data_IF_779454511713
#
_entry.id   IF_779454511713
#
_cell.length_a   1.000
_cell.length_b   1.000
_cell.length_c   1.000
_cell.angle_alpha   90.00
_cell.angle_beta   90.00
_cell.angle_gamma   90.00
#
_symmetry.space_group_name_H-M   'P 1'
#
loop_
_entity.id
_entity.type
_entity.pdbx_description
1 polymer ?
#
# COMPACT_ATOMS: atom_id res chain seq x y z
N UNK A 1 14.70 -1.27 -92.10
CA UNK A 1 15.96 -1.07 -90.95
C UNK A 1 14.95 -1.22 -89.42
N UNK A 2 15.31 -2.19 -88.89
CA UNK A 2 14.82 -2.63 -87.84
C UNK A 2 15.20 -1.55 -86.49
N UNK A 3 13.94 -1.56 -85.70
CA UNK A 3 14.47 -0.43 -84.34
C UNK A 3 13.91 -0.87 -83.29
N UNK A 4 14.47 -2.03 -82.33
CA UNK A 4 14.61 -2.91 -81.04
C UNK A 4 14.04 -1.93 -80.09
N UNK A 5 12.66 -1.51 -79.85
CA UNK A 5 12.37 -1.13 -78.02
C UNK A 5 12.72 -2.12 -77.23
N UNK A 6 13.80 -1.77 -76.41
CA UNK A 6 13.98 -2.10 -75.14
C UNK A 6 13.11 -1.95 -73.88
N UNK A 7 11.93 -2.83 -73.64
CA UNK A 7 11.74 -2.17 -72.29
C UNK A 7 12.11 -2.66 -71.22
N UNK A 8 12.80 -1.75 -69.88
CA UNK A 8 12.91 -1.89 -68.91
C UNK A 8 11.54 -1.57 -67.97
N UNK A 9 12.00 -3.36 -66.97
CA UNK A 9 10.46 -3.19 -66.22
C UNK A 9 11.20 -3.07 -65.21
N UNK A 10 11.31 -1.83 -64.33
CA UNK A 10 11.33 -1.77 -62.86
C UNK A 10 10.49 -2.36 -61.95
N UNK A 11 11.10 -3.41 -61.53
CA UNK A 11 10.41 -4.20 -60.19
C UNK A 11 10.81 -3.49 -59.16
N UNK A 12 9.60 -2.40 -58.79
CA UNK A 12 9.48 -1.85 -57.46
C UNK A 12 9.13 -3.01 -56.16
N UNK A 13 10.36 -3.01 -55.61
CA UNK A 13 10.37 -4.35 -54.22
C UNK A 13 10.28 -3.17 -52.84
N UNK A 14 9.08 -3.84 -52.29
CA UNK A 14 8.02 -2.65 -51.48
C UNK A 14 8.70 -2.96 -50.10
N UNK A 15 10.11 -2.61 -49.44
CA UNK A 15 10.30 -3.18 -48.03
C UNK A 15 9.23 -2.80 -47.41
N UNK A 16 8.30 -3.79 -46.47
CA UNK A 16 7.37 -3.68 -45.93
C UNK A 16 8.54 -4.12 -44.30
N UNK A 17 8.84 -2.33 -44.03
CA UNK A 17 9.35 -2.30 -42.58
C UNK A 17 8.12 -2.61 -41.39
N UNK A 18 8.04 -4.24 -40.99
CA UNK A 18 7.35 -4.19 -40.03
C UNK A 18 8.31 -3.68 -38.90
N UNK A 19 7.50 -2.38 -38.15
CA UNK A 19 7.84 -1.64 -37.14
C UNK A 19 7.25 -2.82 -35.75
N UNK A 20 8.32 -3.96 -35.39
CA UNK A 20 8.35 -4.60 -34.09
C UNK A 20 7.73 -2.99 -33.07
N UNK A 21 6.56 -3.34 -32.74
CA UNK A 21 5.83 -2.51 -31.57
C UNK A 21 6.78 -3.29 -30.21
N UNK A 22 7.63 -2.02 -30.05
CA UNK A 22 8.35 -1.98 -28.98
C UNK A 22 7.33 -2.25 -27.71
N UNK A 23 6.94 -3.02 -27.21
CA UNK A 23 6.28 -2.99 -25.36
C UNK A 23 5.84 -1.64 -24.41
N UNK A 24 5.30 -1.33 -24.58
CA UNK A 24 5.29 -0.42 -23.30
C UNK A 24 5.74 -0.84 -21.94
N UNK A 25 6.84 0.28 -21.69
CA UNK A 25 7.23 -0.54 -19.91
C UNK A 25 6.04 -0.09 -19.10
N UNK A 26 6.18 -0.99 -18.40
CA UNK A 26 5.16 -0.44 -16.62
C UNK A 26 5.95 -0.71 -15.95
N UNK A 27 6.39 0.15 -15.04
CA UNK A 27 7.04 -0.47 -13.61
C UNK A 27 5.91 -0.38 -12.43
N UNK A 28 5.73 -1.72 -12.05
CA UNK A 28 4.71 -1.90 -11.12
C UNK A 28 5.70 -1.67 -9.26
N UNK A 29 5.12 -0.63 -8.60
CA UNK A 29 5.77 -0.42 -7.56
C UNK A 29 5.36 -1.26 -6.72
N UNK A 30 6.24 -1.63 -5.50
CA UNK A 30 5.40 -2.84 -4.07
C UNK A 30 6.53 -2.00 -3.14
N UNK A 31 5.24 -1.76 -2.36
CA UNK A 31 6.05 -0.93 -0.73
C UNK A 31 6.33 -1.63 -0.05
N UNK A 32 7.76 -1.49 0.66
CA UNK A 32 8.51 -2.31 1.58
C UNK A 32 7.63 -2.61 2.82
N UNK A 33 6.69 -3.68 2.28
CA UNK A 33 6.32 -4.15 3.94
C UNK A 33 7.08 -5.50 4.84
N UNK A 34 7.91 -5.73 4.03
CA UNK A 34 8.71 -6.69 4.07
C UNK A 34 10.31 -6.38 3.31
N UNK A 35 11.52 -7.68 3.55
CA UNK A 35 12.33 -7.52 2.70
C UNK A 35 12.41 -7.61 0.96
N UNK A 36 12.99 -6.82 0.38
CA UNK A 36 12.60 -7.39 -1.45
C UNK A 36 13.08 -8.68 -1.67
N UNK A 37 13.49 -9.28 -1.15
CA UNK A 37 14.09 -10.50 -1.16
C UNK A 37 13.00 -11.78 -0.94
N UNK A 38 11.84 -11.19 0.24
CA UNK A 38 10.57 -12.04 0.10
C UNK A 38 9.68 -11.36 -0.60
N UNK A 39 9.64 -10.53 -0.76
CA UNK A 39 8.30 -9.70 -1.64
C UNK A 39 8.67 -10.21 -2.99
N UNK A 40 9.80 -9.99 -3.77
CA UNK A 40 9.94 -10.32 -5.32
C UNK A 40 9.12 -11.70 -5.50
N UNK A 41 9.54 -13.03 -4.80
CA UNK A 41 9.17 -14.43 -5.44
C UNK A 41 7.77 -14.18 -5.05
N UNK A 42 7.30 -13.70 -4.15
CA UNK A 42 5.54 -13.65 -4.22
C UNK A 42 4.87 -12.42 -5.46
N UNK A 43 5.13 -11.60 -6.04
CA UNK A 43 5.00 -10.68 -6.96
C UNK A 43 4.98 -10.60 -8.07
N UNK A 44 6.25 -12.06 -8.61
CA UNK A 44 6.77 -12.37 -10.18
C UNK A 44 5.68 -12.90 -10.50
N UNK A 45 4.85 -13.96 -9.98
CA UNK A 45 3.58 -14.88 -10.88
C UNK A 45 2.66 -13.69 -11.43
N UNK A 46 2.43 -12.76 -10.58
CA UNK A 46 0.70 -11.92 -10.81
C UNK A 46 1.57 -11.03 -12.32
N UNK A 47 2.46 -10.35 -11.85
CA UNK A 47 3.28 -9.54 -12.49
C UNK A 47 3.60 -10.31 -14.16
N UNK A 48 3.72 -11.52 -14.11
CA UNK A 48 4.30 -12.48 -15.10
C UNK A 48 2.60 -12.68 -16.09
N UNK A 49 2.10 -13.05 -15.56
CA UNK A 49 0.42 -12.59 -15.87
C UNK A 49 -0.41 -11.87 -16.27
N UNK A 50 0.14 -10.40 -15.70
CA UNK A 50 -0.19 -8.98 -15.96
C UNK A 50 0.33 -8.45 -17.44
N UNK A 51 1.59 -8.86 -17.40
CA UNK A 51 2.59 -8.56 -18.91
C UNK A 51 1.85 -9.98 -20.13
N UNK A 52 1.55 -10.65 -19.94
CA UNK A 52 1.47 -11.91 -20.88
C UNK A 52 -0.64 -11.22 -21.21
N UNK A 53 -1.20 -11.00 -20.43
CA UNK A 53 -2.48 -10.38 -20.82
C UNK A 53 -2.30 -9.43 -21.45
N UNK A 54 -1.58 -8.10 -21.00
CA UNK A 54 -1.88 -6.67 -21.22
C UNK A 54 -1.09 -6.56 -22.80
N UNK A 55 -0.31 -6.93 -22.87
CA UNK A 55 1.14 -7.42 -23.65
C UNK A 55 2.21 -6.16 -23.58
N UNK A 56 2.25 -5.58 -22.07
CA UNK A 56 2.87 -4.52 -21.69
C UNK A 56 4.08 -5.52 -21.11
N UNK A 57 5.16 -4.80 -20.76
CA UNK A 57 6.75 -5.00 -20.33
C UNK A 57 6.38 -4.56 -19.15
N UNK A 58 5.76 -5.54 -17.79
CA UNK A 58 5.75 -5.26 -16.22
C UNK A 58 6.94 -5.29 -16.16
N UNK A 59 8.00 -4.85 -15.12
CA UNK A 59 8.64 -4.73 -14.14
C UNK A 59 8.27 -4.29 -12.65
N UNK A 60 8.99 -4.87 -12.07
CA UNK A 60 8.73 -4.77 -10.36
C UNK A 60 9.78 -3.49 -10.08
N UNK A 61 8.95 -2.96 -9.48
CA UNK A 61 9.96 -1.62 -8.93
C UNK A 61 9.72 -1.71 -7.06
N UNK A 62 11.13 -1.67 -6.46
CA UNK A 62 11.43 -1.94 -4.64
C UNK A 62 11.91 -0.40 -4.48
N UNK A 63 11.26 -0.06 -3.53
CA UNK A 63 12.21 1.13 -2.60
C UNK A 63 12.85 0.64 -1.19
N UNK A 64 13.69 0.95 -0.64
CA UNK A 64 13.65 1.22 0.58
C UNK A 64 12.60 1.10 1.93
N UNK A 65 11.60 1.91 1.39
CA UNK A 65 10.86 2.68 2.38
C UNK A 65 9.63 2.96 1.27
N UNK A 66 7.96 3.20 2.02
CA UNK A 66 7.20 3.89 0.91
C UNK A 66 7.43 5.10 0.29
N UNK A 67 7.78 5.84 1.03
CA UNK A 67 8.57 7.45 0.25
C UNK A 67 8.96 6.97 -1.21
N UNK A 68 9.92 5.97 -0.88
CA UNK A 68 10.75 5.73 -2.71
C UNK A 68 9.53 5.22 -3.91
N UNK A 69 8.19 4.58 -3.28
CA UNK A 69 7.43 4.22 -3.99
C UNK A 69 6.84 4.89 -4.56
N UNK A 70 6.44 5.99 -3.76
CA UNK A 70 5.41 7.50 -4.19
C UNK A 70 6.09 8.68 -4.79
N UNK A 71 7.33 8.38 -4.51
CA UNK A 71 8.40 9.58 -4.98
C UNK A 71 8.76 8.96 -6.53
N UNK A 72 8.46 7.62 -6.62
CA UNK A 72 8.99 6.81 -7.60
C UNK A 72 8.18 7.05 -8.68
N UNK A 73 6.56 7.24 -8.36
CA UNK A 73 5.50 7.72 -9.58
C UNK A 73 5.56 9.18 -9.26
N UNK A 74 5.76 10.04 -8.41
CA UNK A 74 5.74 11.42 -8.51
C UNK A 74 6.65 11.55 -9.69
N UNK A 75 7.76 10.71 -9.94
CA UNK A 75 8.68 11.25 -10.91
C UNK A 75 8.70 10.22 -12.09
N UNK A 76 7.31 9.74 -12.59
CA UNK A 76 7.11 9.07 -13.18
C UNK A 76 7.97 7.47 -13.47
N UNK A 77 8.60 6.81 -12.69
CA UNK A 77 9.46 5.92 -12.55
C UNK A 77 8.35 4.99 -12.25
N UNK A 78 7.48 5.46 -11.86
CA UNK A 78 6.53 3.97 -11.02
C UNK A 78 4.95 4.16 -12.26
N UNK A 79 4.54 3.25 -13.00
CA UNK A 79 3.05 3.85 -13.83
C UNK A 79 1.89 3.63 -12.82
N UNK A 80 2.65 2.12 -12.20
CA UNK A 80 0.85 1.14 -11.21
C UNK A 80 1.74 0.85 -10.06
N UNK A 81 1.41 0.99 -8.90
CA UNK A 81 1.70 0.43 -8.04
C UNK A 81 0.68 -0.36 -6.82
N UNK A 82 1.39 -1.09 -5.64
CA UNK A 82 0.40 -1.69 -4.82
C UNK A 82 0.89 -0.71 -3.88
N UNK A 83 -0.17 0.15 -2.79
CA UNK A 83 0.06 0.53 -1.72
C UNK A 83 -0.42 0.40 -0.37
N UNK A 84 -0.34 0.48 0.67
CA UNK A 84 -1.39 0.61 1.95
C UNK A 84 -2.37 2.03 1.59
N UNK A 85 -2.98 1.90 2.09
CA UNK A 85 -4.32 3.21 2.36
C UNK A 85 -3.75 4.78 2.67
N UNK A 86 -2.86 4.98 3.46
CA UNK A 86 -2.01 6.05 3.56
C UNK A 86 -0.91 6.53 2.42
N UNK A 87 -0.32 5.38 2.20
CA UNK A 87 0.59 5.65 1.22
C UNK A 87 -0.16 5.98 -0.16
N UNK A 88 -1.24 5.43 -0.46
CA UNK A 88 -2.00 5.93 -1.73
C UNK A 88 -2.81 7.22 -1.37
N UNK A 89 -3.32 7.31 -0.83
CA UNK A 89 -3.23 8.67 -0.15
C UNK A 89 -2.20 9.81 -0.96
N UNK A 90 -0.87 9.83 -0.16
CA UNK A 90 0.08 10.50 -0.38
C UNK A 90 0.42 10.48 -2.15
N UNK A 91 0.04 9.17 -2.56
CA UNK A 91 0.35 9.09 -4.16
C UNK A 91 -0.77 9.87 -5.03
N UNK A 92 -2.03 9.76 -4.60
CA UNK A 92 -2.88 10.55 -5.13
C UNK A 92 -2.88 12.02 -5.14
N UNK A 93 -2.48 12.25 -3.88
CA UNK A 93 -2.61 13.84 -3.43
C UNK A 93 -1.39 14.66 -4.20
N UNK A 94 -0.13 13.72 -4.19
CA UNK A 94 1.26 14.71 -4.48
C UNK A 94 1.92 14.01 -5.83
N UNK A 95 1.65 12.50 -6.15
CA UNK A 95 2.38 12.20 -7.30
C UNK A 95 1.25 11.64 -8.22
N UNK A 96 -0.27 12.46 -8.35
CA UNK A 96 -0.53 11.86 -9.95
C UNK A 96 -1.01 10.25 -10.02
N UNK A 97 -1.41 10.00 -8.36
CA UNK A 97 -1.85 8.68 -8.88
C UNK A 97 -3.54 8.66 -8.71
N UNK A 98 -3.95 7.36 -8.90
CA UNK A 98 -5.50 7.43 -9.15
C UNK A 98 -5.77 5.78 -9.06
N UNK A 99 -6.65 5.69 -7.45
CA UNK A 99 -6.88 4.29 -7.13
C UNK A 99 -8.00 3.53 -7.92
N UNK A 100 -8.13 2.70 -8.89
CA UNK A 100 -8.73 1.72 -9.46
C UNK A 100 -9.26 0.53 -9.49
N UNK A 101 -9.12 -0.21 -8.53
CA UNK A 101 -9.23 -1.44 -7.79
C UNK A 101 -8.48 -1.42 -6.33
N UNK A 102 -8.66 -2.63 -5.49
CA UNK A 102 -8.62 -2.82 -4.11
C UNK A 102 -8.07 -4.49 -3.97
N UNK A 103 -7.02 -5.16 -3.31
CA UNK A 103 -7.07 -6.11 -2.87
C UNK A 103 -8.28 -6.85 -2.03
N UNK A 104 -8.62 -8.63 -1.91
CA UNK A 104 -9.59 -8.51 -1.28
C UNK A 104 -8.60 -9.87 -0.33
N UNK A 105 -8.95 -9.86 1.14
CA UNK A 105 -8.05 -10.99 1.91
C UNK A 105 -8.89 -12.11 1.33
N UNK A 106 -7.61 -13.44 1.49
CA UNK A 106 -8.08 -14.79 0.96
C UNK A 106 -9.08 -15.15 1.42
N UNK A 107 -9.46 -14.56 3.10
CA UNK A 107 -10.34 -15.48 3.75
C UNK A 107 -11.31 -14.57 3.56
N UNK A 108 -11.69 -13.51 2.83
CA UNK A 108 -12.90 -12.57 2.30
C UNK A 108 -13.04 -11.63 2.97
N UNK A 109 -12.34 -11.41 4.02
CA UNK A 109 -12.75 -9.85 5.01
C UNK A 109 -12.37 -8.65 4.14
N UNK A 110 -13.77 -7.75 4.39
CA UNK A 110 -13.70 -6.74 3.94
C UNK A 110 -12.39 -5.37 4.01
N UNK A 111 -11.37 -6.10 5.22
CA UNK A 111 -9.84 -5.44 5.16
C UNK A 111 -9.45 -6.32 6.33
N UNK A 112 -8.53 -5.45 6.63
CA UNK A 112 -7.46 -6.04 7.86
C UNK A 112 -6.98 -4.90 8.88
N UNK A 113 -6.37 -5.05 9.94
CA UNK A 113 -6.13 -4.63 11.35
C UNK A 113 -4.89 -4.22 11.55
N UNK A 114 -4.56 -3.25 12.43
CA UNK A 114 -3.73 -3.12 12.87
C UNK A 114 -3.25 -3.44 14.32
N UNK A 115 -2.24 -3.82 14.26
CA UNK A 115 -2.03 -4.46 15.82
C UNK A 115 -1.01 -3.80 16.48
N UNK A 116 -0.46 -4.14 17.90
CA UNK A 116 0.37 -3.85 18.31
C UNK A 116 0.76 -5.58 18.97
N UNK A 117 2.18 -5.30 18.63
CA UNK A 117 2.70 -7.14 19.46
C UNK A 117 3.52 -6.60 20.29
N UNK A 118 3.93 -8.09 21.47
CA UNK A 118 4.64 -7.62 22.41
C UNK A 118 5.36 -9.41 22.08
N UNK A 119 6.52 -9.23 23.24
CA UNK A 119 7.22 -10.61 23.40
C UNK A 119 5.82 -11.68 23.98
N UNK A 120 5.82 -12.78 23.93
CA UNK A 120 4.86 -13.53 24.44
C UNK A 120 4.73 -13.95 25.83
N UNK A 121 6.24 -13.60 26.77
CA UNK A 121 6.55 -13.81 28.03
C UNK A 121 6.66 -12.26 28.91
N UNK A 122 6.27 -11.44 28.37
CA UNK A 122 6.32 -9.75 28.43
C UNK A 122 4.98 -9.43 29.55
N UNK A 123 5.07 -8.50 30.76
CA UNK A 123 4.39 -8.22 31.57
C UNK A 123 3.09 -7.13 30.54
N UNK A 124 3.24 -6.82 29.14
CA UNK A 124 2.61 -5.97 28.57
C UNK A 124 1.31 -6.77 28.14
N UNK A 125 0.14 -6.89 28.73
CA UNK A 125 -1.03 -7.62 27.97
C UNK A 125 -2.07 -6.27 27.83
N UNK A 126 -1.99 -4.82 27.83
CA UNK A 126 -2.73 -4.26 27.09
C UNK A 126 -2.46 -2.95 26.57
N UNK A 127 -3.07 -1.98 26.05
CA UNK A 127 -2.68 -0.55 25.72
C UNK A 127 -2.31 0.27 26.85
N UNK A 128 -2.74 0.17 28.12
CA UNK A 128 -2.97 0.29 29.60
C UNK A 128 -1.30 0.13 30.00
N UNK A 129 -1.00 -0.78 29.68
CA UNK A 129 0.20 -0.91 29.92
C UNK A 129 1.56 -0.55 29.18
N UNK A 130 0.70 -0.36 28.10
CA UNK A 130 2.16 0.40 27.13
C UNK A 130 1.79 1.66 27.44
N UNK A 131 1.19 2.94 27.76
CA UNK A 131 0.57 3.90 27.80
C UNK A 131 1.18 4.48 29.31
N UNK A 132 2.30 3.64 30.38
CA UNK A 132 2.42 4.31 31.53
C UNK A 132 3.80 5.14 31.30
N UNK A 133 4.01 5.68 30.17
CA UNK A 133 4.84 5.97 29.41
C UNK A 133 6.36 6.71 30.62
N UNK A 134 6.62 5.48 31.00
CA UNK A 134 7.96 5.72 31.54
C UNK A 134 8.96 5.64 31.36
N UNK A 135 9.27 5.62 30.33
CA UNK A 135 10.80 5.73 29.68
C UNK A 135 11.48 4.16 29.44
N UNK A 136 10.69 3.48 30.07
CA UNK A 136 11.13 1.85 30.43
C UNK A 136 11.18 1.15 29.26
N UNK A 137 10.28 1.14 27.89
CA UNK A 137 10.29 0.70 26.80
C UNK A 137 10.61 1.38 25.36
N UNK A 138 11.13 0.23 24.80
CA UNK A 138 11.74 0.71 22.94
C UNK A 138 10.48 0.28 22.55
N UNK A 139 10.32 0.34 21.47
CA UNK A 139 8.79 0.64 20.65
C UNK A 139 8.98 0.75 19.29
N UNK A 140 8.76 0.44 18.42
CA UNK A 140 9.17 0.21 17.33
C UNK A 140 7.50 0.66 16.44
N UNK A 141 7.73 1.72 15.99
CA UNK A 141 6.25 2.54 14.72
C UNK A 141 6.71 1.36 13.69
N UNK A 142 5.59 1.58 12.34
CA UNK A 142 5.94 1.56 11.53
C UNK A 142 6.22 2.76 10.06
N UNK A 143 6.58 2.05 8.90
CA UNK A 143 6.73 3.58 7.87
C UNK A 143 6.12 4.03 8.41
N UNK A 144 6.01 5.51 8.51
CA UNK A 144 5.90 6.75 8.30
C UNK A 144 4.14 7.08 7.41
N UNK A 145 4.45 6.68 6.65
CA UNK A 145 3.32 6.38 5.17
C UNK A 145 3.06 4.98 5.24
N UNK A 146 2.99 3.98 6.23
CA UNK A 146 2.17 3.03 6.53
C UNK A 146 0.70 3.29 7.51
N UNK A 147 -0.58 2.76 6.69
CA UNK A 147 -1.69 2.80 7.41
C UNK A 147 -1.92 2.25 9.13
N UNK A 148 -1.56 0.94 8.95
CA UNK A 148 -1.29 -0.32 10.16
C UNK A 148 -0.02 0.28 11.17
N UNK A 149 0.80 0.42 10.28
CA UNK A 149 1.99 0.52 11.13
C UNK A 149 2.10 1.76 11.61
N UNK A 150 1.29 2.73 11.26
CA UNK A 150 1.72 4.30 11.59
C UNK A 150 0.48 4.57 12.28
N UNK A 151 -0.46 5.32 10.63
CA UNK A 151 -1.12 6.33 11.33
C UNK A 151 -2.39 5.78 11.83
N UNK A 152 -2.62 4.44 12.16
CA UNK A 152 -3.73 3.67 12.91
C UNK A 152 -3.53 3.77 14.41
N UNK A 153 -2.04 3.47 14.33
CA UNK A 153 -2.18 3.22 16.22
C UNK A 153 -1.71 4.75 16.18
N UNK A 154 -1.04 5.82 15.61
CA UNK A 154 -0.50 7.20 15.82
C UNK A 154 -2.21 7.75 16.19
N UNK A 155 -2.84 7.50 15.46
CA UNK A 155 -4.92 8.37 16.08
C UNK A 155 -5.35 7.56 17.27
N UNK A 156 -4.93 6.03 17.24
CA UNK A 156 -6.66 5.43 17.94
C UNK A 156 -5.67 5.03 19.67
N UNK A 157 -4.22 4.98 19.42
CA UNK A 157 -3.40 5.21 20.92
C UNK A 157 -3.18 6.67 21.12
N UNK A 158 -1.86 6.98 20.30
CA UNK A 158 -1.42 8.04 20.98
C UNK A 158 -1.84 9.47 21.01
N UNK A 159 -3.02 9.74 19.94
CA UNK A 159 -3.08 10.89 19.73
C UNK A 159 -4.65 11.09 20.85
N UNK A 160 -5.38 9.55 20.42
CA UNK A 160 -6.71 9.45 21.79
C UNK A 160 -5.81 9.68 22.77
N UNK A 161 -4.78 9.78 23.34
CA UNK A 161 -4.35 9.98 25.02
C UNK A 161 -3.91 10.82 25.15
N UNK A 162 -3.49 11.46 23.87
CA UNK A 162 -2.49 12.90 23.86
C UNK A 162 -1.11 12.10 24.53
N UNK A 163 -0.93 11.42 23.48
CA UNK A 163 0.64 11.34 23.94
C UNK A 163 1.34 11.11 22.99
N UNK A 164 2.40 12.15 22.74
CA UNK A 164 3.64 11.70 21.91
C UNK A 164 4.51 10.30 22.33
N UNK A 165 4.64 9.63 21.21
CA UNK A 165 5.82 8.37 21.45
C UNK A 165 7.13 8.58 22.19
N UNK A 166 7.55 9.54 21.42
CA UNK A 166 8.65 9.89 22.20
C UNK A 166 9.13 10.36 23.26
N UNK A 167 7.92 11.21 23.99
CA UNK A 167 7.43 11.38 25.24
C UNK A 167 7.85 10.05 26.28
N UNK A 168 6.83 9.24 25.61
CA UNK A 168 6.65 8.08 25.98
C UNK A 168 7.65 7.01 26.35
N UNK A 169 8.01 6.69 25.32
CA UNK A 169 8.86 5.17 25.38
C UNK A 169 10.69 6.16 25.60
N UNK A 170 11.37 5.08 25.83
CA UNK A 170 12.86 5.02 25.72
C UNK A 170 13.46 5.35 24.51
N UNK A 171 13.31 4.65 23.74
CA UNK A 171 13.51 4.62 21.95
C UNK A 171 12.07 4.49 21.43
N UNK A 172 11.87 5.08 19.94
CA UNK A 172 11.04 4.69 19.00
C UNK A 172 11.86 4.81 17.91
N UNK A 173 11.45 3.23 16.90
CA UNK A 173 12.33 3.24 15.96
C UNK A 173 11.52 3.02 14.68
N UNK A 174 11.21 3.40 13.47
CA UNK A 174 10.79 3.68 12.55
C UNK A 174 11.29 1.90 11.27
N UNK A 175 10.58 1.09 10.79
CA UNK A 175 10.93 0.16 10.78
C UNK A 175 9.04 -0.78 9.62
N UNK A 176 9.77 -1.81 8.74
CA UNK A 176 8.78 -2.32 8.01
C UNK A 176 7.76 -3.24 8.97
N UNK A 177 6.79 -4.32 8.54
CA UNK A 177 6.21 -4.85 9.43
C UNK A 177 7.29 -6.17 9.71
N UNK A 178 7.66 -6.60 9.24
CA UNK A 178 9.14 -8.19 9.06
C UNK A 178 9.75 -7.33 10.25
N UNK A 179 10.39 -6.65 10.19
CA UNK A 179 11.44 -6.09 10.74
C UNK A 179 11.12 -5.75 12.42
N UNK A 180 9.94 -5.26 12.61
CA UNK A 180 9.32 -4.81 13.69
C UNK A 180 8.56 -5.91 14.55
N UNK A 181 8.27 -7.12 13.78
CA UNK A 181 7.57 -8.08 14.39
C UNK A 181 9.32 -9.39 14.70
N UNK A 182 10.21 -9.71 14.03
CA UNK A 182 11.31 -9.86 14.43
C UNK A 182 11.92 -9.42 15.07
N UNK A 183 11.93 -8.25 15.49
CA UNK A 183 12.97 -7.39 16.45
C UNK A 183 11.84 -7.66 17.78
N UNK A 184 10.20 -7.89 17.76
CA UNK A 184 9.65 -7.89 19.46
C UNK A 184 10.03 -9.43 19.16
N UNK A 185 9.82 -10.27 18.35
CA UNK A 185 9.97 -11.93 18.60
C UNK A 185 11.53 -12.13 19.78
N UNK A 186 12.59 -11.54 18.97
CA UNK A 186 13.67 -11.08 19.76
C UNK A 186 14.39 -10.96 20.65
N UNK A 187 13.35 -9.93 21.13
CA UNK A 187 13.48 -9.01 22.42
C UNK A 187 14.55 -7.94 22.37
N UNK A 188 14.37 -7.58 21.30
CA UNK A 188 14.83 -6.05 20.90
C UNK A 188 14.16 -4.97 21.43
N UNK A 189 12.81 -4.90 20.72
CA UNK A 189 11.66 -4.21 20.91
C UNK A 189 10.76 -4.66 22.28
N UNK A 190 10.31 -3.71 22.92
CA UNK A 190 9.71 -4.16 24.03
C UNK A 190 7.80 -4.53 23.71
N UNK A 191 7.52 -3.39 22.24
CA UNK A 191 6.56 -3.59 21.51
C UNK A 191 6.63 -3.13 20.57
N UNK A 192 5.57 -3.50 19.12
CA UNK A 192 5.86 -2.42 18.29
C UNK A 192 4.71 -3.13 17.57
N UNK A 193 3.97 -2.01 16.54
CA UNK A 193 3.16 -1.99 15.44
C UNK A 193 3.33 -2.70 14.40
N UNK A 194 1.89 -3.58 13.88
CA UNK A 194 2.20 -4.26 12.97
C UNK A 194 0.76 -4.51 12.27
N UNK A 195 0.45 -5.36 11.71
CA UNK A 195 -0.96 -5.66 10.60
C UNK A 195 -1.22 -7.51 10.87
N UNK A 196 -2.33 -7.63 10.56
CA UNK A 196 -3.09 -9.17 10.56
C UNK A 196 -2.38 -10.02 9.50
N UNK A 197 -2.65 -9.20 8.78
CA UNK A 197 -1.87 -9.67 6.89
C UNK A 197 -0.66 -10.38 7.35
N UNK A 198 0.33 -9.64 7.90
CA UNK A 198 1.57 -9.74 8.11
C UNK A 198 1.59 -10.58 9.41
N UNK A 199 1.09 -10.94 10.21
CA UNK A 199 1.06 -11.76 10.85
C UNK A 199 0.51 -13.04 10.12
N UNK A 200 -0.37 -13.17 9.47
CA UNK A 200 -0.83 -14.78 8.28
C UNK A 200 0.61 -14.84 7.82
N UNK A 201 1.52 -13.68 6.92
CA UNK A 201 2.77 -14.26 6.96
C UNK A 201 3.84 -14.75 7.60
N UNK A 202 3.61 -13.81 8.51
CA UNK A 202 4.98 -14.74 9.59
C UNK A 202 4.90 -16.22 10.31
N UNK A 203 3.23 -16.07 10.64
CA UNK A 203 3.27 -17.61 11.33
C UNK A 203 3.07 -18.67 10.09
N UNK A 204 3.30 -18.09 9.17
CA UNK A 204 3.47 -19.02 7.83
C UNK A 204 5.21 -19.59 7.65
N UNK A 205 6.02 -18.50 7.19
CA UNK A 205 7.52 -18.48 7.12
C UNK A 205 8.26 -18.18 7.83
N UNK A 206 7.63 -18.24 9.52
CA UNK A 206 8.79 -17.89 10.73
C UNK A 206 7.97 -18.43 11.99
N UNK A 207 7.20 -19.41 11.71
CA UNK A 207 6.32 -20.19 12.85
C UNK A 207 6.97 -20.23 14.57
N UNK A 208 8.18 -20.33 14.83
CA UNK A 208 9.28 -20.47 15.94
C UNK A 208 9.03 -18.90 16.05
N UNK A 209 9.39 -17.84 15.39
CA UNK A 209 8.94 -16.23 15.82
C UNK A 209 7.91 -15.74 16.13
N UNK A 210 6.62 -16.40 15.09
CA UNK A 210 5.13 -16.60 15.74
C UNK A 210 5.11 -16.49 17.09
N UNK A 211 5.39 -17.59 17.34
CA UNK A 211 4.98 -18.28 18.60
C UNK A 211 5.43 -17.61 19.48
N UNK A 212 6.64 -16.70 19.47
CA UNK A 212 7.09 -15.44 20.84
C UNK A 212 6.43 -14.26 20.73
N UNK A 213 5.25 -14.00 19.73
CA UNK A 213 4.45 -13.13 19.76
C UNK A 213 3.33 -12.96 20.55
N UNK A 214 2.46 -12.05 21.36
CA UNK A 214 1.28 -11.94 21.19
C UNK A 214 0.69 -10.41 20.56
N UNK A 215 -0.71 -10.77 20.76
CA UNK A 215 -1.30 -8.96 20.21
C UNK A 215 -1.44 -8.60 21.08
N UNK A 216 -0.83 -7.16 21.48
CA UNK A 216 -1.99 -6.85 23.01
C UNK A 216 -2.99 -5.62 22.37
N UNK A 217 -2.88 -5.61 21.51
CA UNK A 217 -3.97 -4.25 21.18
C UNK A 217 -4.76 -4.54 19.35
N UNK A 218 -5.76 -4.64 19.46
CA UNK A 218 -6.19 -4.49 17.39
C UNK A 218 -7.04 -3.23 17.58
N UNK A 219 -6.77 -2.90 16.06
CA UNK A 219 -7.78 -1.79 15.78
C UNK A 219 -9.33 -1.50 15.47
N UNK A 220 -9.75 -0.96 15.10
CA UNK A 220 -11.08 -1.18 13.79
C UNK A 220 -10.51 -1.38 12.63
N UNK A 221 -11.76 -1.52 11.95
CA UNK A 221 -10.82 -2.40 10.60
C UNK A 221 -10.65 -0.85 9.34
N UNK A 222 -9.32 -1.60 9.07
CA UNK A 222 -8.79 -0.98 8.14
C UNK A 222 -9.21 -1.28 6.24
N UNK A 223 -9.79 -0.32 5.86
CA UNK A 223 -10.44 -1.05 4.16
C UNK A 223 -9.21 -1.58 3.45
N UNK A 224 -9.07 -3.27 3.04
CA UNK A 224 -8.21 -3.41 1.93
C UNK A 224 -7.53 -2.69 1.52
N UNK A 225 -6.44 -2.84 0.63
CA UNK A 225 -5.18 -2.03 -0.13
C UNK A 225 -5.80 -1.88 -1.11
N UNK A 226 -5.36 -0.72 -1.72
CA UNK A 226 -5.49 -0.28 -3.54
C UNK A 226 -4.57 -0.65 -4.08
N UNK A 227 -4.36 -0.79 -5.15
CA UNK A 227 -4.06 -0.70 -6.25
C UNK A 227 -4.05 0.86 -7.39
N UNK A 228 -3.02 1.44 -7.53
CA UNK A 228 -3.18 2.74 -7.63
C UNK A 228 -2.43 2.80 -9.04
N UNK A 229 -2.85 3.52 -10.48
CA UNK A 229 -2.37 4.08 -11.34
C UNK A 229 -1.56 5.35 -11.16
N UNK A 230 -0.92 6.05 -12.43
CA UNK A 230 -0.63 7.53 -13.02
C UNK A 230 -2.11 8.11 -13.57
N UNK A 231 -2.55 8.96 -13.45
CA UNK A 231 -3.85 9.32 -14.03
C UNK A 231 -3.17 9.94 -15.48
N UNK A 232 -2.17 10.08 -16.11
CA UNK A 232 -1.57 10.90 -17.12
C UNK A 232 -1.05 9.28 -17.86
N UNK A 233 -1.73 8.00 -17.91
CA UNK A 233 -1.56 6.80 -18.11
C UNK A 233 -2.41 6.98 -19.89
N UNK A 234 -2.28 6.72 -20.40
CA UNK A 234 -2.86 5.93 -21.86
C UNK A 234 -4.24 5.62 -21.61
N UNK A 235 -5.43 6.04 -21.91
CA UNK A 235 -6.88 4.90 -21.63
C UNK A 235 -7.14 3.57 -21.94
N UNK A 236 -6.13 3.64 -23.12
CA UNK A 236 -5.94 1.93 -23.64
C UNK A 236 -4.86 1.11 -22.99
N UNK A 237 -4.09 1.87 -22.03
CA UNK A 237 -3.55 1.28 -21.46
C UNK A 237 -4.16 1.17 -19.97
N UNK A 238 -5.09 1.73 -19.53
CA UNK A 238 -5.90 1.78 -18.35
C UNK A 238 -6.73 0.88 -18.57
N UNK A 239 -7.23 0.55 -19.89
CA UNK A 239 -8.59 -0.11 -20.55
C UNK A 239 -7.79 -1.56 -19.71
N UNK A 240 -6.39 -1.82 -20.53
CA UNK A 240 -5.90 -3.59 -20.30
C UNK A 240 -6.02 -3.50 -18.95
N UNK A 241 -5.18 -2.60 -17.88
CA UNK A 241 -5.00 -2.98 -16.32
C UNK A 241 -6.09 -2.91 -16.11
N UNK A 242 -6.81 -2.68 -16.08
CA UNK A 242 -8.17 -2.38 -15.08
C UNK A 242 -8.93 -4.05 -15.78
N UNK A 243 -9.65 -4.52 -17.06
CA UNK A 243 -9.68 -5.46 -17.33
C UNK A 243 -8.97 -6.86 -16.97
N UNK A 244 -7.28 -6.86 -16.78
CA UNK A 244 -7.00 -7.90 -16.04
C UNK A 244 -7.12 -7.60 -14.86
N UNK A 245 -7.58 -6.91 -13.91
CA UNK A 245 -7.48 -6.46 -12.02
C UNK A 245 -8.89 -7.03 -11.83
N UNK A 246 -9.43 -6.56 -12.63
CA UNK A 246 -11.48 -7.06 -12.93
C UNK A 246 -11.63 -8.45 -13.00
N UNK A 247 -11.15 -8.95 -13.99
CA UNK A 247 -11.13 -10.56 -14.33
C UNK A 247 -10.78 -11.71 -13.65
N UNK A 248 -9.29 -11.35 -12.99
CA UNK A 248 -8.34 -12.00 -12.77
C UNK A 248 -8.89 -13.02 -11.71
N UNK A 249 -8.85 -13.77 -11.60
CA UNK A 249 -9.35 -14.59 -10.93
C UNK A 249 -11.15 -15.60 -10.91
N UNK A 250 -11.54 -14.71 -11.73
CA UNK A 250 -13.17 -14.91 -12.01
C UNK A 250 -13.49 -15.06 -13.09
N UNK A 251 -12.83 -14.59 -14.56
CA UNK A 251 -13.25 -15.09 -15.37
C UNK A 251 -12.71 -16.25 -16.61
N UNK A 252 -13.39 -16.76 -16.79
CA UNK A 252 -12.71 -18.25 -17.80
C UNK A 252 -12.25 -17.81 -18.78
N UNK A 253 -13.03 -16.94 -19.40
CA UNK A 253 -12.66 -16.16 -20.99
C UNK A 253 -11.20 -15.53 -20.82
N UNK A 254 -10.94 -15.17 -19.97
CA UNK A 254 -9.99 -14.46 -19.52
C UNK A 254 -8.55 -15.36 -19.48
N UNK A 255 -8.72 -16.35 -18.64
CA UNK A 255 -7.45 -17.54 -17.83
C UNK A 255 -7.57 -18.53 -17.18
N UNK A 256 -6.54 -18.92 -17.06
CA UNK A 256 -6.41 -20.33 -15.73
C UNK A 256 -7.31 -19.65 -14.69
N UNK A 257 -8.29 -19.88 -14.49
CA UNK A 257 -9.02 -19.23 -13.03
C UNK A 257 -8.01 -20.46 -12.04
N UNK A 258 -7.57 -21.56 -11.91
CA UNK A 258 -7.26 -22.42 -10.67
C UNK A 258 -5.82 -21.80 -10.52
N UNK A 259 -5.10 -21.53 -11.77
CA UNK A 259 -3.47 -20.86 -12.08
C UNK A 259 -3.46 -19.47 -10.84
N UNK A 260 -4.82 -18.66 -11.75
CA UNK A 260 -4.52 -17.24 -11.19
C UNK A 260 -4.97 -16.79 -9.30
N UNK A 261 -5.96 -18.14 -8.99
CA UNK A 261 -6.40 -18.04 -7.62
C UNK A 261 -4.93 -18.57 -6.57
N UNK A 262 -4.11 -19.54 -7.09
CA UNK A 262 -2.83 -19.62 -6.49
C UNK A 262 -2.35 -18.71 -6.88
N UNK A 263 -2.29 -17.85 -7.87
CA UNK A 263 -1.45 -16.71 -7.65
C UNK A 263 -1.47 -15.47 -6.36
N UNK A 264 -2.97 -15.34 -6.53
CA UNK A 264 -3.60 -14.32 -5.72
C UNK A 264 -3.27 -15.19 -4.17
N UNK A 265 -3.17 -15.79 -4.05
CA UNK A 265 -3.38 -17.20 -2.27
C UNK A 265 -1.55 -16.95 -2.20
N UNK A 266 -0.80 -16.86 -3.11
CA UNK A 266 0.53 -16.88 -3.16
C UNK A 266 0.73 -15.25 -2.20
N UNK A 267 -0.12 -14.30 -2.59
CA UNK A 267 -0.36 -12.67 -2.08
C UNK A 267 -0.82 -12.76 -0.90
N UNK A 268 -1.84 -13.71 -0.51
CA UNK A 268 -3.05 -14.25 0.75
C UNK A 268 -4.15 -13.02 0.07
N UNK A 269 -4.43 -13.09 -1.02
CA UNK A 269 -5.43 -12.50 -1.73
C UNK A 269 -6.01 -13.23 -2.12
N UNK A 270 -7.63 -12.97 -2.12
CA UNK A 270 -8.98 -13.28 -3.31
C UNK A 270 -8.96 -12.16 -4.31
N UNK A 271 -9.88 -12.46 -5.65
CA UNK A 271 -9.81 -11.61 -6.75
C UNK A 271 -10.31 -10.13 -6.73
N UNK A 272 -9.39 -9.15 -6.97
CA UNK A 272 -9.71 -8.11 -6.42
C UNK A 272 -10.93 -7.52 -6.84
N UNK A 273 -11.18 -5.84 -6.33
CA UNK A 273 -12.56 -5.34 -6.68
C UNK A 273 -12.36 -4.07 -7.11
N UNK A 274 -13.18 -3.48 -8.02
CA UNK A 274 -13.48 -2.03 -8.75
C UNK A 274 -13.05 -1.12 -6.91
N UNK A 275 -12.56 0.23 -7.45
CA UNK A 275 -12.41 1.03 -6.44
C UNK A 275 -12.21 2.18 -7.07
N UNK A 276 -11.98 3.47 -5.96
CA UNK A 276 -12.12 4.65 -6.53
C UNK A 276 -11.35 5.62 -5.46
N UNK A 277 -10.68 6.68 -5.63
CA UNK A 277 -10.02 7.67 -4.56
C UNK A 277 -10.99 7.73 -2.80
N UNK A 278 -12.52 7.52 -3.26
CA UNK A 278 -12.81 7.51 -1.90
C UNK A 278 -13.19 6.52 -1.30
N UNK A 279 -12.47 5.28 -1.45
CA UNK A 279 -11.80 4.35 -0.25
C UNK A 279 -11.36 4.90 0.79
N UNK A 280 -10.72 6.27 0.27
CA UNK A 280 -9.18 6.96 1.06
C UNK A 280 -9.92 8.18 1.84
N UNK A 281 -11.52 8.09 1.68
CA UNK A 281 -11.95 8.93 3.06
C UNK A 281 -11.73 8.69 4.33
N UNK A 282 -11.78 7.16 4.62
CA UNK A 282 -11.35 7.50 5.99
C UNK A 282 -10.46 7.39 6.59
N UNK A 283 -9.26 7.54 5.46
CA UNK A 283 -7.79 7.60 6.12
C UNK A 283 -7.66 9.29 6.21
N UNK A 284 -8.05 10.22 5.24
CA UNK A 284 -8.10 11.39 5.38
C UNK A 284 -8.69 11.50 6.88
N UNK A 285 -10.06 11.51 7.09
CA UNK A 285 -10.89 11.90 8.27
C UNK A 285 -9.75 11.44 9.59
N UNK A 286 -9.11 10.35 9.22
CA UNK A 286 -7.68 9.47 10.83
C UNK A 286 -6.47 10.26 10.23
N UNK A 287 -6.25 11.15 9.48
CA UNK A 287 -5.36 11.80 9.37
C UNK A 287 -5.58 13.18 9.65
N UNK A 288 -6.47 13.57 9.69
CA UNK A 288 -6.68 15.16 10.23
C UNK A 288 -7.07 14.71 11.46
N UNK A 289 -7.70 13.93 12.04
CA UNK A 289 -7.97 13.52 13.18
C UNK A 289 -6.64 13.60 14.31
N UNK A 290 -5.45 12.93 13.06
CA UNK A 290 -3.82 12.90 14.18
C UNK A 290 -3.32 14.01 13.98
N UNK A 291 -4.20 15.44 13.08
CA UNK A 291 -3.21 16.58 13.23
C UNK A 291 -3.99 17.51 13.78
N UNK A 292 -5.10 17.39 14.51
CA UNK A 292 -5.77 18.17 14.96
C UNK A 292 -5.41 17.38 16.51
N UNK A 293 -5.09 16.74 16.50
CA UNK A 293 -4.65 16.47 18.21
C UNK A 293 -3.23 16.77 18.41
N UNK A 294 -2.74 16.48 17.57
CA UNK A 294 -1.09 17.51 17.33
C UNK A 294 -0.75 18.57 17.45
N UNK A 295 -1.82 19.49 16.85
CA UNK A 295 -2.01 20.64 16.90
C UNK A 295 -2.77 21.17 18.61
N UNK A 296 -3.37 20.63 19.02
CA UNK A 296 -4.11 21.01 20.10
C UNK A 296 -2.70 20.48 21.37
N UNK A 297 -2.22 19.57 21.20
CA UNK A 297 -1.13 19.03 22.11
C UNK A 297 -0.07 20.23 21.92
N UNK A 298 0.50 20.86 21.09
CA UNK A 298 1.94 21.69 20.54
C UNK A 298 2.13 23.11 21.67
N UNK A 299 2.21 22.75 22.75
CA UNK A 299 2.49 23.99 23.41
C UNK A 299 3.27 25.43 23.23
N UNK A 300 4.35 24.94 21.95
CA UNK A 300 4.87 26.12 21.26
C UNK A 300 3.98 26.98 20.45
N UNK A 301 2.67 26.54 20.00
CA UNK A 301 2.03 27.21 19.07
C UNK A 301 1.13 28.11 19.80
N UNK A 302 1.09 29.32 19.50
CA UNK A 302 0.01 30.42 20.01
C UNK A 302 -0.91 29.86 19.72
N UNK A 303 -2.51 30.32 20.79
CA UNK A 303 -3.64 29.85 20.92
C UNK A 303 -4.61 30.10 19.34
N UNK A 304 -4.11 31.99 19.55
CA UNK A 304 -4.72 32.13 18.38
C UNK A 304 -4.53 31.63 16.64
N UNK A 305 -3.27 31.37 16.63
CA UNK A 305 -2.15 30.22 15.48
C UNK A 305 -3.44 28.60 15.52
N UNK A 306 -3.28 28.20 16.78
CA UNK A 306 -3.72 26.47 17.13
C UNK A 306 -4.81 26.66 16.38
N UNK A 307 -6.04 27.88 16.84
CA UNK A 307 -7.90 27.48 16.76
C UNK A 307 -7.82 28.22 14.94
N UNK A 308 -6.84 28.99 14.47
CA UNK A 308 -6.92 29.23 13.27
C UNK A 308 -7.06 27.96 12.42
N UNK A 309 -5.69 26.86 12.55
CA UNK A 309 -5.45 25.56 11.92
C UNK A 309 -6.26 24.67 12.59
N UNK A 310 -6.50 24.17 13.52
CA UNK A 310 -7.67 23.62 13.96
C UNK A 310 -9.19 23.67 13.19
N UNK A 311 -9.60 24.88 13.09
CA UNK A 311 -11.28 25.30 12.31
C UNK A 311 -11.01 25.05 11.16
N UNK A 312 -9.85 25.17 10.44
CA UNK A 312 -9.61 24.87 8.88
C UNK A 312 -9.30 23.02 8.41
N UNK A 313 -8.94 22.16 9.31
CA UNK A 313 -8.98 20.55 9.70
C UNK A 313 -9.99 20.23 9.88
N UNK A 314 -10.75 20.59 10.74
CA UNK A 314 -12.34 20.34 11.23
C UNK A 314 -13.43 20.69 9.96
N UNK A 315 -13.04 21.58 9.34
CA UNK A 315 -14.25 21.91 7.83
C UNK A 315 -13.44 20.92 6.99
N UNK A 316 -12.08 20.60 6.70
CA UNK A 316 -11.92 19.33 5.86
C UNK A 316 -12.91 18.40 6.68
N UNK A 317 -12.55 17.82 6.95
CA UNK A 317 -13.35 16.91 8.55
C UNK A 317 -14.10 16.46 7.74
N UNK A 318 -15.06 17.77 8.13
CA UNK A 318 -16.57 17.35 7.75
C UNK A 318 -17.29 17.13 6.69
N UNK A 319 -16.34 17.98 5.57
CA UNK A 319 -16.07 17.66 4.46
C UNK A 319 -16.29 16.28 3.78
N UNK A 320 -15.50 15.72 4.48
CA UNK A 320 -14.89 14.62 4.47
C UNK A 320 -16.18 13.05 4.90
N UNK A 321 -16.54 13.87 5.64
CA UNK A 321 -17.09 12.94 6.69
C UNK A 321 -18.82 12.86 5.89
N UNK A 322 -19.21 14.16 5.55
CA UNK A 322 -20.32 14.05 4.42
C UNK A 322 -20.45 13.26 2.75
N UNK A 323 -18.90 13.29 2.27
CA UNK A 323 -18.62 12.65 1.29
C UNK A 323 -18.81 11.43 1.65
N UNK A 324 -17.64 10.63 2.52
CA UNK A 324 -18.31 9.14 2.99
C UNK A 324 -19.46 8.80 3.06
N UNK A 325 -20.71 9.22 3.66
CA UNK A 325 -21.94 8.88 4.33
C UNK A 325 -22.69 9.34 2.53
N UNK A 326 -22.34 9.69 1.79
CA UNK A 326 -23.17 9.95 0.72
C UNK A 326 -22.73 8.80 -0.44
N UNK A 327 -21.62 8.28 -0.14
CA UNK A 327 -21.21 7.00 -0.89
C UNK A 327 -21.14 5.22 -0.04
N UNK A 328 -22.01 5.89 1.03
CA UNK A 328 -22.60 4.35 1.64
C UNK A 328 -23.94 4.64 1.64
N UNK A 329 -24.71 5.25 1.00
CA UNK A 329 -26.58 5.08 0.69
C UNK A 329 -26.27 4.63 -0.59
#
# INVERSE_FOLDING_TARGET
>A
MNAFLKGAAATAFAIILSSAAIAEEINFGIISTESQQNLKPKWEPLLADLSKATGLEVKPFFASDYSGVIEGMRFGKVQLAWYGNKSAMEAVDRAGGEVFVQSVDVGGNPGYWSVILAPKDSKLNSVEDLLKCDKSLNFGLGDPNSTSGFLVPTTFIFAANNVDPKDCFKNVTNANHEINAMSVANSQLDAATNNTENMTVIEKNAPDAFAKLKVIWKSPLIPSDPLVWRKDLPEETKAKLREFFVTYGTDKSKGDIAHEKEVLAGLEWAPFRPSTDDQLLPIRIMELTKNIAKIQGDASLPEAEKKAQIEKLEADKVRFEEKLKSTQG
#
